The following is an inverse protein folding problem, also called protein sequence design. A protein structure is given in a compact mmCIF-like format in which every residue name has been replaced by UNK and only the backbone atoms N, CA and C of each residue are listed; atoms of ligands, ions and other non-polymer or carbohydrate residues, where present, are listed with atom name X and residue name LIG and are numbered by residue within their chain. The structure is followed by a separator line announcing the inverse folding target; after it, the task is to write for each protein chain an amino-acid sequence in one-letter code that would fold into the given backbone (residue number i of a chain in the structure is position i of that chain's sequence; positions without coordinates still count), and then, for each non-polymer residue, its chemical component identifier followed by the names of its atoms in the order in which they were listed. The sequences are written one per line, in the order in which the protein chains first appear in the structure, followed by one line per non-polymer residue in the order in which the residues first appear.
data_IF_812343990866
#
_entry.id   IF_812343990866
#
_cell.length_a   1.000
_cell.length_b   1.000
_cell.length_c   1.000
_cell.angle_alpha   90.00
_cell.angle_beta   90.00
_cell.angle_gamma   90.00
#
_symmetry.space_group_name_H-M   'P 1'
#
loop_
_entity.id
_entity.type
_entity.pdbx_description
1 polymer ?
#
# COMPACT_ATOMS: atom_id res chain seq x y z
N UNK A 1 19.93 15.14 4.74
CA UNK A 1 20.58 16.68 4.89
C UNK A 1 18.53 17.02 5.87
N UNK A 2 18.85 17.76 6.34
CA UNK A 2 17.59 18.40 6.70
C UNK A 2 17.51 19.72 6.02
N UNK A 3 15.74 19.45 5.44
CA UNK A 3 15.49 20.54 4.65
C UNK A 3 14.68 20.90 4.91
N UNK A 4 14.46 22.74 4.77
CA UNK A 4 13.55 24.18 5.34
C UNK A 4 12.64 23.93 4.33
N UNK A 5 11.34 24.12 5.07
CA UNK A 5 9.70 24.08 4.82
C UNK A 5 9.73 25.70 5.30
N UNK A 6 8.90 26.48 4.48
CA UNK A 6 8.18 27.59 5.10
C UNK A 6 6.99 27.54 5.77
N UNK A 7 6.74 27.47 7.14
CA UNK A 7 4.86 27.11 6.93
C UNK A 7 4.66 28.07 7.63
N UNK A 8 3.14 28.57 7.08
CA UNK A 8 2.74 29.49 8.39
C UNK A 8 2.80 30.00 9.70
N UNK A 9 3.05 30.58 10.36
CA UNK A 9 2.49 30.74 12.09
C UNK A 9 1.60 30.06 12.44
N UNK A 10 0.05 30.15 12.10
CA UNK A 10 -0.84 29.55 12.63
C UNK A 10 -0.55 27.89 12.54
N UNK A 11 0.09 27.40 11.65
CA UNK A 11 0.14 26.04 10.80
C UNK A 11 1.30 25.65 11.76
N UNK A 12 2.36 26.25 12.27
CA UNK A 12 3.31 26.24 13.02
C UNK A 12 3.09 25.73 14.02
N UNK A 13 2.68 27.01 14.45
CA UNK A 13 1.70 26.87 16.32
C UNK A 13 0.89 25.52 16.75
N UNK A 14 0.12 25.13 15.73
CA UNK A 14 -0.97 24.14 15.75
C UNK A 14 -0.25 22.63 15.56
N UNK A 15 1.24 22.66 14.83
CA UNK A 15 2.12 21.45 14.92
C UNK A 15 2.42 21.23 16.21
N UNK A 16 3.33 22.48 17.08
CA UNK A 16 3.64 22.31 18.14
C UNK A 16 2.99 22.44 19.01
N UNK A 17 2.06 22.51 19.27
CA UNK A 17 0.88 22.09 20.41
C UNK A 17 0.61 20.63 19.98
N UNK A 18 0.32 19.90 18.78
CA UNK A 18 0.26 18.62 18.61
C UNK A 18 1.51 17.89 18.73
N UNK A 19 2.44 18.39 18.53
CA UNK A 19 4.28 17.70 19.16
C UNK A 19 4.08 17.13 20.39
N UNK A 20 3.21 18.26 20.93
CA UNK A 20 3.82 18.52 22.72
C UNK A 20 2.58 17.31 23.44
N UNK A 21 1.91 17.24 22.31
CA UNK A 21 0.74 16.20 23.21
C UNK A 21 0.78 14.56 22.80
N UNK A 22 1.58 14.74 21.75
CA UNK A 22 2.17 13.36 21.34
C UNK A 22 3.41 13.10 21.91
N UNK A 23 4.23 13.90 22.50
CA UNK A 23 5.64 13.97 23.10
C UNK A 23 6.83 13.44 21.95
N UNK A 24 6.69 14.03 21.20
CA UNK A 24 7.56 13.95 19.97
C UNK A 24 8.14 15.44 19.54
N UNK A 25 9.40 15.29 18.94
CA UNK A 25 9.67 16.51 18.11
C UNK A 25 8.49 16.98 16.94
N UNK A 26 8.77 18.29 17.18
CA UNK A 26 7.40 18.99 15.46
C UNK A 26 7.86 18.60 14.41
N UNK A 27 9.88 18.31 14.40
CA UNK A 27 10.04 17.68 12.83
C UNK A 27 9.42 16.37 12.77
N UNK A 28 9.57 15.37 13.76
CA UNK A 28 9.20 13.88 13.76
C UNK A 28 7.48 14.41 13.58
N UNK A 29 6.91 15.04 14.01
CA UNK A 29 5.25 14.93 13.68
C UNK A 29 5.10 15.22 12.29
N UNK A 30 6.02 16.20 11.69
CA UNK A 30 6.28 16.49 10.05
C UNK A 30 6.22 15.52 9.33
N UNK A 31 7.50 14.96 9.35
CA UNK A 31 7.74 13.61 9.18
C UNK A 31 6.65 12.19 8.94
N UNK A 32 5.91 11.97 9.94
CA UNK A 32 5.36 11.07 9.86
C UNK A 32 3.78 11.71 9.43
N UNK A 33 3.90 12.95 9.39
CA UNK A 33 2.79 13.62 8.50
C UNK A 33 2.51 13.51 7.04
N UNK A 34 3.61 13.71 6.74
CA UNK A 34 4.29 13.40 5.15
C UNK A 34 4.51 11.93 4.08
N UNK A 35 4.96 11.22 5.50
CA UNK A 35 4.82 9.66 5.04
C UNK A 35 3.22 9.43 4.72
N UNK A 36 2.56 9.49 5.90
CA UNK A 36 1.55 9.40 5.68
C UNK A 36 0.53 9.49 4.35
N UNK A 37 0.55 11.33 3.96
CA UNK A 37 0.26 11.70 2.79
C UNK A 37 0.89 10.93 1.87
N UNK A 38 2.11 10.25 1.48
CA UNK A 38 2.81 9.43 0.55
C UNK A 38 2.35 8.12 0.60
N UNK A 39 2.34 7.22 1.82
CA UNK A 39 1.68 5.94 1.68
C UNK A 39 -0.14 6.09 1.96
N UNK A 40 -1.02 7.17 2.08
CA UNK A 40 -2.49 7.25 1.43
C UNK A 40 -2.27 7.41 -0.11
N UNK A 41 -1.57 7.66 -0.88
CA UNK A 41 -1.13 7.40 -2.64
C UNK A 41 -0.76 6.06 -3.05
N UNK A 42 -0.47 4.90 -1.83
CA UNK A 42 -0.87 3.56 -2.38
C UNK A 42 -1.85 3.02 -2.80
N UNK A 43 -2.43 3.73 -3.62
CA UNK A 43 -2.82 3.03 -4.67
C UNK A 43 -2.11 2.38 -5.46
N UNK A 44 -2.40 1.52 -6.12
CA UNK A 44 -1.78 0.60 -7.01
C UNK A 44 -1.10 1.62 -8.00
N UNK A 45 0.02 1.41 -8.28
CA UNK A 45 0.54 2.46 -9.37
C UNK A 45 -0.15 1.92 -10.84
N UNK A 46 -0.16 2.88 -11.35
CA UNK A 46 -0.85 2.41 -12.61
C UNK A 46 0.05 1.30 -13.48
N UNK A 47 0.90 1.29 -13.24
CA UNK A 47 1.96 0.81 -13.87
C UNK A 47 2.33 -0.71 -13.22
N UNK A 48 1.92 -1.21 -12.19
CA UNK A 48 1.44 -2.32 -11.00
C UNK A 48 0.66 -3.06 -12.12
N UNK A 49 -0.29 -2.20 -12.17
CA UNK A 49 -1.93 -2.77 -12.91
C UNK A 49 -1.23 -3.16 -14.50
N UNK A 50 -0.67 -2.51 -14.95
CA UNK A 50 -0.46 -3.03 -16.48
C UNK A 50 0.46 -4.06 -16.04
N UNK A 51 1.47 -4.56 -15.29
CA UNK A 51 2.45 -5.26 -15.18
C UNK A 51 1.32 -6.75 -15.08
N UNK A 52 0.65 -6.36 -14.11
CA UNK A 52 -0.53 -7.15 -14.16
C UNK A 52 -1.15 -8.09 -14.88
N UNK A 53 -1.48 -7.60 -16.30
CA UNK A 53 -1.78 -7.41 -17.34
C UNK A 53 -1.17 -8.38 -17.57
N UNK A 54 0.26 -8.83 -17.84
CA UNK A 54 0.95 -9.46 -18.20
C UNK A 54 1.02 -10.94 -18.14
N UNK A 55 0.46 -11.62 -18.05
CA UNK A 55 0.89 -13.09 -17.69
C UNK A 55 1.94 -13.84 -18.88
N UNK A 56 2.93 -14.54 -18.15
CA UNK A 56 3.63 -14.97 -19.04
C UNK A 56 3.28 -16.27 -19.39
N UNK A 57 4.18 -17.06 -20.08
CA UNK A 57 3.69 -18.49 -20.41
C UNK A 57 3.81 -19.43 -19.56
N UNK A 58 4.52 -19.27 -18.70
CA UNK A 58 4.90 -20.39 -17.49
C UNK A 58 3.93 -19.56 -16.67
N UNK A 59 3.84 -18.75 -16.08
CA UNK A 59 3.06 -18.66 -15.08
C UNK A 59 1.28 -19.19 -15.87
N UNK A 60 1.07 -19.10 -16.74
CA UNK A 60 -0.22 -19.58 -16.78
C UNK A 60 -0.61 -20.75 -17.27
N UNK A 61 0.55 -21.88 -17.24
CA UNK A 61 1.18 -23.21 -17.36
C UNK A 61 0.67 -24.08 -15.82
N UNK A 62 1.59 -22.92 -15.10
CA UNK A 62 1.54 -23.30 -13.53
C UNK A 62 0.19 -22.98 -12.81
N UNK A 63 -0.39 -22.12 -13.59
CA UNK A 63 -2.11 -21.95 -12.39
C UNK A 63 -2.84 -22.81 -13.45
N UNK A 64 -2.68 -23.67 -14.94
CA UNK A 64 -3.57 -24.93 -15.18
C UNK A 64 -3.00 -26.01 -14.34
N UNK A 65 -1.58 -26.36 -14.10
CA UNK A 65 -1.47 -27.22 -13.31
C UNK A 65 -2.05 -27.60 -11.93
N UNK A 66 -2.04 -26.28 -10.72
CA UNK A 66 -2.35 -25.49 -10.14
C UNK A 66 -3.94 -26.20 -9.88
N UNK A 67 -4.99 -26.00 -10.94
CA UNK A 67 -6.33 -26.13 -10.74
C UNK A 67 -6.18 -27.62 -11.11
N UNK A 68 -5.70 -28.06 -11.77
CA UNK A 68 -5.73 -29.82 -12.14
C UNK A 68 -5.51 -30.16 -10.84
N UNK A 69 -4.55 -29.76 -10.14
CA UNK A 69 -4.05 -30.42 -8.63
C UNK A 69 -5.39 -30.01 -7.90
N UNK A 70 -6.05 -28.88 -7.82
CA UNK A 70 -6.73 -28.61 -7.05
C UNK A 70 -8.42 -29.31 -7.38
N UNK A 71 -8.43 -29.68 -8.42
CA UNK A 71 -9.63 -30.56 -8.87
C UNK A 71 -10.03 -32.12 -8.18
N UNK A 72 -7.87 -32.37 -8.40
CA UNK A 72 -8.38 -33.67 -8.63
C UNK A 72 -8.40 -34.17 -6.72
N UNK A 73 -7.58 -33.28 -5.92
CA UNK A 73 -7.95 -33.08 -4.33
C UNK A 73 -9.24 -33.40 -3.92
N UNK A 74 -9.98 -32.36 -5.01
CA UNK A 74 -11.66 -32.13 -4.53
C UNK A 74 -12.22 -33.60 -4.14
N UNK A 75 -12.43 -33.85 -3.08
CA UNK A 75 -13.40 -35.30 -2.74
C UNK A 75 -14.31 -35.10 -2.08
N UNK A 76 -15.70 -33.96 -1.83
CA UNK A 76 -16.58 -33.94 -1.51
C UNK A 76 -17.24 -32.88 -1.58
N UNK A 77 -17.27 -31.96 -2.26
CA UNK A 77 -18.29 -31.03 -2.64
C UNK A 77 -18.34 -30.59 -4.34
N UNK A 78 -19.51 -30.38 -5.06
CA UNK A 78 -19.59 -29.88 -6.23
C UNK A 78 -19.42 -28.31 -6.26
N UNK A 79 -19.09 -27.79 -7.43
CA UNK A 79 -18.77 -26.69 -7.88
C UNK A 79 -19.80 -25.73 -7.64
N UNK A 80 -19.51 -24.48 -6.89
CA UNK A 80 -20.61 -23.34 -7.50
C UNK A 80 -20.88 -22.67 -8.24
N UNK A 81 -22.09 -23.28 -8.84
CA UNK A 81 -22.39 -22.15 -9.73
C UNK A 81 -21.99 -20.99 -9.57
N UNK A 82 -20.78 -20.57 -10.80
CA UNK A 82 -20.64 -19.00 -11.08
C UNK A 82 -21.50 -18.24 -12.01
#
# INVERSE_FOLDING_TARGET
MPTTVHLPKPLLAAADRRAKTLRISRNRLIVQALERELVSAADWSPTFLDRLRVVDSDTTRDVDALLEAVTEARRSKAPSRL
#
